data_IF_449841415270
#
_entry.id   IF_449841415270
#
_cell.length_a   1.000
_cell.length_b   1.000
_cell.length_c   1.000
_cell.angle_alpha   90.00
_cell.angle_beta   90.00
_cell.angle_gamma   90.00
#
_symmetry.space_group_name_H-M   'P 1'
#
loop_
_entity.id
_entity.type
_entity.pdbx_description
1 polymer ?
#
# COMPACT_ATOMS: atom_id res chain seq x y z
N UNK A 1 0.82 -14.13 -15.43
CA UNK A 1 -0.18 -13.81 -14.43
C UNK A 1 0.09 -12.85 -13.34
N UNK A 2 -0.46 -12.71 -12.45
CA UNK A 2 0.21 -11.91 -11.53
C UNK A 2 0.25 -12.61 -9.91
N UNK A 3 0.43 -13.78 -9.67
CA UNK A 3 0.18 -15.02 -8.86
C UNK A 3 1.62 -13.85 -7.83
N UNK A 4 1.53 -14.80 -6.77
CA UNK A 4 2.74 -15.21 -5.16
C UNK A 4 4.16 -14.96 -5.81
N UNK A 5 4.73 -13.91 -5.62
CA UNK A 5 6.15 -13.73 -6.14
C UNK A 5 6.22 -12.97 -6.92
N UNK A 6 5.17 -12.48 -7.57
CA UNK A 6 5.18 -11.24 -8.69
C UNK A 6 4.18 -10.81 -9.15
N UNK A 7 3.11 -10.63 -8.44
CA UNK A 7 2.14 -8.65 -8.28
C UNK A 7 2.25 -9.48 -6.64
N UNK A 8 2.14 -9.72 -6.26
CA UNK A 8 2.29 -9.34 -4.74
C UNK A 8 3.17 -10.94 -4.10
N UNK A 9 3.32 -10.86 -2.76
CA UNK A 9 3.66 -11.66 -1.51
C UNK A 9 3.58 -11.61 -0.51
N UNK A 10 2.88 -12.84 0.53
CA UNK A 10 1.98 -13.13 1.41
C UNK A 10 2.28 -14.36 1.98
N UNK A 11 2.80 -13.72 3.35
CA UNK A 11 3.55 -14.89 3.98
C UNK A 11 2.81 -15.21 5.70
N UNK A 12 1.41 -14.86 5.28
CA UNK A 12 0.51 -15.61 6.73
C UNK A 12 -0.60 -16.11 6.58
N UNK A 13 -0.56 -16.39 5.17
CA UNK A 13 -1.60 -17.44 4.48
C UNK A 13 -3.17 -16.46 4.23
N UNK A 14 -4.22 -17.00 4.44
CA UNK A 14 -5.66 -16.26 4.23
C UNK A 14 -6.51 -16.30 5.01
N UNK A 15 -6.32 -15.49 5.78
CA UNK A 15 -6.99 -14.68 7.23
C UNK A 15 -8.07 -13.95 7.03
N UNK A 16 -8.36 -13.38 6.03
CA UNK A 16 -9.40 -12.29 5.42
C UNK A 16 -10.56 -12.67 4.46
N UNK A 17 -11.40 -11.79 4.04
CA UNK A 17 -12.54 -12.50 3.22
C UNK A 17 -11.74 -12.71 1.78
N UNK A 18 -12.55 -14.03 1.41
CA UNK A 18 -12.22 -14.86 0.40
C UNK A 18 -12.84 -14.62 -0.93
N UNK A 19 -14.03 -14.22 -0.53
CA UNK A 19 -15.20 -14.01 -1.72
C UNK A 19 -14.27 -13.15 -2.98
N UNK A 20 -13.56 -11.73 -2.60
CA UNK A 20 -13.16 -10.97 -3.81
C UNK A 20 -12.36 -11.43 -4.32
N UNK A 21 -11.29 -11.89 -3.92
CA UNK A 21 -9.71 -12.71 -4.36
C UNK A 21 -9.99 -13.99 -4.11
N UNK A 22 -10.15 -14.88 -4.67
CA UNK A 22 -10.32 -16.19 -4.06
C UNK A 22 -8.98 -17.37 -4.55
N UNK A 23 -8.72 -16.71 -5.25
CA UNK A 23 -7.63 -17.44 -5.98
C UNK A 23 -6.29 -16.80 -5.50
N UNK A 24 -6.30 -15.83 -4.83
CA UNK A 24 -4.58 -16.09 -4.08
C UNK A 24 -4.93 -15.45 -2.93
N UNK A 25 -3.75 -15.31 -2.18
CA UNK A 25 -3.33 -14.93 -0.34
C UNK A 25 -3.31 -13.78 -0.18
N UNK A 26 -3.81 -12.74 -1.26
CA UNK A 26 -3.79 -11.22 -0.10
C UNK A 26 -4.88 -10.79 0.63
N UNK A 27 -4.64 -10.70 1.53
CA UNK A 27 -5.84 -10.91 2.75
C UNK A 27 -6.66 -9.20 2.61
N UNK A 28 -7.60 -9.34 2.69
CA UNK A 28 -8.93 -8.56 2.43
C UNK A 28 -10.02 -8.66 3.61
N UNK A 29 -9.53 -6.86 4.27
CA UNK A 29 -10.65 -6.46 5.26
C UNK A 29 -12.24 -5.64 4.52
N UNK A 30 -13.09 -5.97 5.25
CA UNK A 30 -14.30 -5.35 4.65
C UNK A 30 -14.11 -4.30 5.84
N UNK A 31 -14.45 -3.11 5.55
CA UNK A 31 -14.84 -2.17 6.53
C UNK A 31 -16.15 -1.15 5.79
N UNK A 32 -17.48 -1.80 5.67
CA UNK A 32 -18.37 -0.68 5.32
C UNK A 32 -18.72 0.70 5.23
N UNK A 33 -18.22 1.29 3.78
CA UNK A 33 -18.67 0.63 2.72
C UNK A 33 -17.50 0.58 1.85
N UNK A 34 -16.43 -0.23 2.41
CA UNK A 34 -14.97 -0.08 1.34
C UNK A 34 -14.53 -0.77 2.23
N UNK A 35 -13.37 -1.86 1.06
CA UNK A 35 -12.63 -3.13 1.38
C UNK A 35 -11.04 -2.39 1.54
N UNK A 36 -9.99 -2.83 2.38
CA UNK A 36 -8.91 -2.97 2.60
C UNK A 36 -8.20 -3.56 2.41
N UNK A 37 -7.01 -4.05 2.36
CA UNK A 37 -5.51 -5.00 2.48
C UNK A 37 -5.52 -4.71 3.93
N UNK A 38 -6.02 -5.84 4.60
CA UNK A 38 -5.28 -6.27 6.31
C UNK A 38 -4.65 -7.20 6.74
N UNK A 39 -4.53 -8.23 7.98
CA UNK A 39 -3.56 -8.95 8.02
C UNK A 39 -2.48 -9.14 7.37
N UNK A 40 -1.50 -7.45 7.78
CA UNK A 40 -0.45 -7.31 7.11
C UNK A 40 0.61 -8.04 7.65
N UNK A 41 1.52 -8.55 7.11
CA UNK A 41 2.35 -9.21 7.64
C UNK A 41 4.25 -8.48 7.46
N UNK A 42 5.10 -8.54 8.41
CA UNK A 42 6.67 -7.55 7.52
C UNK A 42 6.97 -8.46 6.43
N UNK A 43 7.73 -8.47 5.60
CA UNK A 43 8.13 -8.42 4.49
C UNK A 43 7.10 -8.90 3.31
N UNK A 44 5.81 -8.44 3.38
CA UNK A 44 4.72 -8.66 2.42
C UNK A 44 4.94 -7.86 1.72
N UNK A 45 4.38 -7.97 0.13
CA UNK A 45 4.24 -6.72 -0.42
C UNK A 45 3.47 -6.63 -1.45
N UNK A 46 3.08 -5.83 -2.56
CA UNK A 46 1.73 -5.23 -3.35
C UNK A 46 2.44 -4.73 -4.66
N UNK A 47 1.90 -5.10 -5.52
CA UNK A 47 2.41 -4.65 -7.24
C UNK A 47 1.22 -3.95 -7.78
N UNK A 48 1.29 -2.89 -8.48
CA UNK A 48 0.57 -2.21 -9.23
C UNK A 48 1.11 -1.86 -10.44
N UNK A 49 0.78 -1.89 -11.99
CA UNK A 49 0.84 -0.93 -13.01
C UNK A 49 0.51 0.06 -12.68
N UNK A 50 0.94 1.20 -13.15
CA UNK A 50 0.59 2.92 -12.80
C UNK A 50 0.98 3.19 -14.29
N UNK A 51 -0.01 3.90 -14.91
CA UNK A 51 0.50 4.67 -15.93
C UNK A 51 0.84 6.60 -15.69
N UNK A 52 1.96 7.07 -15.30
CA UNK A 52 2.32 8.38 -14.65
C UNK A 52 2.00 9.04 -16.19
N UNK A 53 1.31 10.32 -16.14
CA UNK A 53 0.85 10.60 -17.37
C UNK A 53 1.99 11.89 -17.82
N UNK A 54 2.67 12.49 -17.09
CA UNK A 54 3.54 13.55 -16.92
C UNK A 54 4.95 13.61 -15.80
N UNK A 55 5.79 14.06 -16.57
CA UNK A 55 6.94 13.79 -15.07
C UNK A 55 6.41 15.66 -13.90
N UNK A 56 7.19 15.24 -12.94
CA UNK A 56 6.96 15.82 -11.96
C UNK A 56 6.91 15.04 -10.43
N UNK A 57 6.93 16.45 -10.02
CA UNK A 57 6.96 16.70 -8.22
C UNK A 57 4.91 16.35 -7.88
N UNK A 58 5.05 15.26 -7.23
CA UNK A 58 3.78 14.80 -7.00
C UNK A 58 3.61 14.70 -5.82
N UNK A 59 2.37 15.26 -4.73
CA UNK A 59 2.01 14.68 -3.33
C UNK A 59 1.52 13.36 -3.34
N UNK A 60 2.29 12.49 -2.20
CA UNK A 60 1.30 10.73 -2.09
C UNK A 60 0.86 10.90 -1.01
N UNK A 61 -0.25 10.71 -0.96
CA UNK A 61 -1.10 10.19 0.07
C UNK A 61 -1.37 8.71 -0.21
N UNK A 62 -0.84 7.95 1.03
CA UNK A 62 -1.42 6.75 1.38
C UNK A 62 -2.32 6.53 2.43
N UNK A 63 -3.19 6.07 2.38
CA UNK A 63 -4.80 5.69 2.97
C UNK A 63 -4.55 4.28 3.70
N UNK A 64 -3.90 4.80 5.51
CA UNK A 64 -3.48 3.70 6.11
C UNK A 64 -4.30 3.99 7.82
N UNK A 65 -4.77 2.53 7.83
CA UNK A 65 -5.10 2.38 8.96
C UNK A 65 -4.29 1.59 10.39
N UNK A 66 -4.19 2.27 11.43
CA UNK A 66 -2.86 1.70 12.39
C UNK A 66 -3.10 1.73 13.65
N UNK A 67 -3.03 0.74 14.53
CA UNK A 67 -3.16 1.20 16.14
C UNK A 67 -2.11 1.99 16.75
N UNK A 68 -1.02 2.03 15.44
CA UNK A 68 0.09 3.09 16.52
C UNK A 68 1.31 3.66 15.40
N UNK A 69 2.27 3.71 15.71
CA UNK A 69 3.29 4.50 15.07
C UNK A 69 4.53 3.39 14.78
N UNK A 70 4.13 2.50 15.28
CA UNK A 70 5.58 1.52 15.09
C UNK A 70 5.59 0.47 13.62
N UNK A 71 4.15 0.96 12.53
CA UNK A 71 4.50 0.46 11.13
C UNK A 71 4.97 1.00 10.28
N UNK A 72 6.61 0.35 9.70
CA UNK A 72 7.14 1.15 8.56
C UNK A 72 6.86 0.45 7.08
N UNK A 73 7.07 1.49 5.89
CA UNK A 73 6.64 0.71 4.70
C UNK A 73 7.84 1.66 3.88
N UNK A 74 7.91 0.94 2.23
CA UNK A 74 9.00 1.93 1.75
C UNK A 74 7.82 1.83 0.23
N UNK A 75 7.78 2.70 -0.88
CA UNK A 75 7.43 2.51 -1.93
C UNK A 75 8.42 2.87 -3.07
N UNK A 76 8.51 1.92 -4.06
CA UNK A 76 8.69 1.82 -4.86
C UNK A 76 8.30 1.82 -6.11
N UNK A 77 9.50 2.28 -7.22
CA UNK A 77 8.91 2.48 -8.77
C UNK A 77 9.95 1.76 -9.46
N UNK A 78 9.20 0.35 -10.18
CA UNK A 78 10.54 0.12 -10.78
C UNK A 78 11.49 -0.73 -10.55
N UNK A 79 11.19 -0.72 -8.97
CA UNK A 79 12.51 -1.41 -8.33
C UNK A 79 13.52 -0.63 -7.31
N UNK A 80 13.15 0.56 -7.90
CA UNK A 80 14.43 1.90 -6.96
C UNK A 80 12.86 2.47 -5.96
N UNK A 81 13.28 3.15 -5.12
CA UNK A 81 13.28 3.39 -3.88
C UNK A 81 12.38 5.01 -3.96
N UNK A 82 11.43 5.20 -3.81
CA UNK A 82 10.63 6.82 -4.11
C UNK A 82 10.43 7.57 -2.95
N UNK A 83 10.47 6.73 -2.29
CA UNK A 83 10.25 7.20 -0.54
C UNK A 83 11.73 6.76 0.09
N UNK A 84 11.55 7.44 1.31
CA UNK A 84 12.38 7.33 2.70
C UNK A 84 11.54 6.12 2.86
N UNK A 85 12.22 5.19 4.40
CA UNK A 85 11.18 4.27 5.40
C UNK A 85 10.38 5.16 5.64
N UNK A 86 9.01 5.32 5.47
CA UNK A 86 8.02 5.92 6.13
C UNK A 86 7.36 5.21 7.74
N UNK A 87 6.73 6.29 8.29
CA UNK A 87 5.94 5.54 9.61
C UNK A 87 4.73 5.62 8.91
N UNK A 88 3.55 4.51 9.28
CA UNK A 88 2.51 4.14 8.88
C UNK A 88 1.59 4.94 10.83
N UNK A 89 1.20 6.06 10.46
CA UNK A 89 0.84 6.98 11.75
C UNK A 89 -0.97 5.91 12.23
N UNK A 90 -0.85 5.89 13.51
CA UNK A 90 -1.62 4.98 14.76
C UNK A 90 -2.78 6.20 14.17
N UNK A 91 -4.22 5.61 14.19
CA UNK A 91 -5.17 6.25 13.48
C UNK A 91 -6.33 6.42 14.95
N UNK A 92 -7.17 7.45 15.47
CA UNK A 92 -8.64 7.31 16.48
C UNK A 92 -8.62 6.76 17.15
N UNK A 93 -9.15 5.71 16.31
CA UNK A 93 -10.03 4.68 16.28
C UNK A 93 -9.80 3.36 15.99
N UNK A 94 -10.20 2.41 15.17
CA UNK A 94 -9.95 1.37 14.53
C UNK A 94 -9.06 1.31 13.60
N UNK A 95 -8.68 0.52 12.74
CA UNK A 95 -7.80 0.35 11.58
C UNK A 95 -9.21 0.85 10.58
N UNK A 96 -10.07 0.71 10.64
CA UNK A 96 -11.15 1.09 10.14
C UNK A 96 -11.30 2.60 9.64
N UNK A 97 -10.44 3.73 10.67
CA UNK A 97 -10.48 5.24 10.09
C UNK A 97 -9.39 5.53 9.93
N UNK A 98 -9.35 4.67 8.39
CA UNK A 98 -7.55 5.33 8.18
C UNK A 98 -7.26 6.56 7.87
N UNK A 99 -6.32 7.08 8.14
CA UNK A 99 -5.86 8.30 7.54
C UNK A 99 -5.13 8.86 6.87
N UNK A 100 -4.98 10.40 5.99
CA UNK A 100 -4.02 10.14 5.18
C UNK A 100 -2.65 10.34 5.86
N UNK A 101 -1.31 10.18 5.06
CA UNK A 101 -0.12 10.07 5.30
C UNK A 101 0.64 10.14 4.28
N UNK A 102 1.01 11.94 3.78
CA UNK A 102 1.45 12.36 2.65
C UNK A 102 2.83 12.36 2.82
N UNK A 103 3.21 12.54 1.36
CA UNK A 103 4.70 12.14 1.59
C UNK A 103 4.76 13.31 0.00
N UNK A 104 6.21 13.65 -0.41
CA UNK A 104 6.20 14.33 -2.20
C UNK A 104 7.24 12.83 -2.43
N UNK A 105 6.98 13.06 -3.96
CA UNK A 105 8.07 12.19 -4.58
C UNK A 105 7.97 13.02 -5.75
N UNK A 106 9.32 12.50 -6.45
CA UNK A 106 9.42 12.93 -7.82
C UNK A 106 8.92 11.44 -8.65
N UNK A 107 7.92 11.38 -10.02
CA UNK A 107 7.54 10.52 -11.09
C UNK A 107 7.93 11.20 -12.61
N UNK A 108 8.44 9.88 -13.46
CA UNK A 108 8.54 10.58 -14.75
C UNK A 108 7.30 9.89 -15.41
N UNK A 109 6.88 10.41 -16.35
CA UNK A 109 6.40 9.77 -17.57
C UNK A 109 6.37 8.63 -17.49
N UNK A 110 5.25 7.75 -17.88
CA UNK A 110 5.34 6.36 -18.44
C UNK A 110 4.45 5.30 -17.76
N UNK A 111 4.55 4.05 -18.31
CA UNK A 111 4.16 3.15 -17.85
C UNK A 111 4.93 2.08 -16.35
N UNK A 112 4.95 2.36 -15.50
CA UNK A 112 5.48 2.08 -14.03
C UNK A 112 5.35 0.30 -13.21
N UNK A 113 5.46 0.23 -12.72
CA UNK A 113 5.67 -0.72 -11.74
C UNK A 113 5.66 -0.01 -10.16
N UNK A 114 4.20 -0.29 -9.67
CA UNK A 114 4.62 0.32 -8.07
C UNK A 114 4.28 -0.46 -7.26
N UNK A 115 5.30 -0.18 -6.60
CA UNK A 115 5.51 -2.07 -5.23
C UNK A 115 5.05 -1.00 -3.88
N UNK A 116 4.39 -1.33 -3.02
CA UNK A 116 4.34 -1.15 -2.08
C UNK A 116 4.86 -2.11 -1.16
N UNK A 117 6.05 -2.03 -0.35
CA UNK A 117 6.95 -3.13 0.68
C UNK A 117 6.64 -3.04 2.39
N UNK A 118 6.15 -3.59 2.80
CA UNK A 118 5.56 -3.33 4.35
C UNK A 118 6.83 -3.98 5.17
N UNK A 119 7.79 -2.84 5.45
CA UNK A 119 9.11 -3.07 6.35
C UNK A 119 8.81 -4.04 7.88
N UNK A 120 7.84 -3.06 8.55
CA UNK A 120 7.21 -3.80 9.83
C UNK A 120 5.56 -3.47 9.25
N UNK A 121 4.80 -3.78 9.70
CA UNK A 121 3.29 -4.54 9.16
C UNK A 121 2.61 -3.47 10.84
N UNK A 122 1.25 -4.47 10.98
CA UNK A 122 0.32 -3.64 11.97
C UNK A 122 0.03 -2.62 11.67
N UNK A 123 -0.56 -2.44 9.92
CA UNK A 123 -1.61 -1.51 9.83
C UNK A 123 -2.63 -2.31 8.68
N UNK A 124 -3.82 -1.78 8.14
CA UNK A 124 -4.42 -1.90 6.95
C UNK A 124 -4.22 -0.78 5.75
N UNK A 125 -4.35 -1.29 5.06
CA UNK A 125 -4.24 -0.46 3.63
C UNK A 125 -5.33 -0.03 2.53
N UNK A 126 -5.93 0.98 2.71
CA UNK A 126 -6.67 1.21 2.15
C UNK A 126 -6.71 1.60 0.32
N UNK A 127 -4.87 2.21 0.00
CA UNK A 127 -4.67 2.89 -0.96
C UNK A 127 -4.06 3.68 -1.31
N UNK A 128 -3.72 4.58 -2.37
CA UNK A 128 -2.39 5.57 -2.22
C UNK A 128 -3.35 6.66 -3.70
N UNK A 129 -2.94 7.92 -3.16
CA UNK A 129 -3.83 8.93 -4.46
C UNK A 129 -2.03 9.50 -4.74
N UNK A 130 -2.07 10.13 -5.76
CA UNK A 130 -0.82 10.76 -6.56
C UNK A 130 -1.66 11.99 -6.99
N UNK A 131 -1.16 13.37 -6.13
CA UNK A 131 -1.62 14.90 -7.06
C UNK A 131 -0.19 15.45 -7.52
N UNK A 132 -0.70 15.66 -8.59
CA UNK A 132 0.62 16.04 -9.42
C UNK A 132 0.23 17.38 -8.66
N UNK A 133 1.67 18.37 -8.29
CA UNK A 133 1.96 19.89 -7.82
C UNK A 133 1.66 20.27 -8.97
N UNK A 134 1.44 22.02 -8.70
CA UNK A 134 1.76 22.71 -10.05
C UNK A 134 2.54 23.08 -10.13
#
# INVERSE_FOLDING_TARGET
EGGEGVAFHDNGGKDGATAFRPNDLVDIGNYIPRSVVGWTNDGEWLTYTVNVEADGTYELNSLIGANGNDGRYTIYFDGVAITPLLSAKGTPGTYGDQQPNYTTVNLTKGRHIFKFFMNVARYDVRGWIFTRKS
#
